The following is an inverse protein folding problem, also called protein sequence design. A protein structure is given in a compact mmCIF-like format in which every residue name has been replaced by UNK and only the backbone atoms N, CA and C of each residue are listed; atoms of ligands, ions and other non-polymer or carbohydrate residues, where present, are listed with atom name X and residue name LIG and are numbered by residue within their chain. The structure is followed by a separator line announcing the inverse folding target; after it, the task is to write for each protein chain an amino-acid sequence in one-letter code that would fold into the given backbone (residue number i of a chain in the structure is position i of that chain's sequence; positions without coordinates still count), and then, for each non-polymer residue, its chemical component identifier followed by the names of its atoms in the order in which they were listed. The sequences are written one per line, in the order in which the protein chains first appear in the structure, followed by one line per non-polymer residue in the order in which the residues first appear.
data_IF_518634607183
#
_entry.id   IF_518634607183
#
_cell.length_a   1.000
_cell.length_b   1.000
_cell.length_c   1.000
_cell.angle_alpha   90.00
_cell.angle_beta   90.00
_cell.angle_gamma   90.00
#
_symmetry.space_group_name_H-M   'P 1'
#
loop_
_entity.id
_entity.type
_entity.pdbx_description
1 polymer ?
#
# COMPACT_ATOMS: atom_id res chain seq x y z
N UNK A 1 15.02 -5.96 16.83
CA UNK A 1 14.52 -4.84 16.42
C UNK A 1 13.14 -5.48 15.29
N UNK A 2 11.82 -5.48 15.94
CA UNK A 2 11.03 -6.00 15.09
C UNK A 2 10.23 -4.75 14.14
N UNK A 3 10.60 -4.39 13.53
CA UNK A 3 10.03 -3.14 12.62
C UNK A 3 8.27 -3.40 12.61
N UNK A 4 7.92 -4.16 12.04
CA UNK A 4 6.23 -4.30 11.97
C UNK A 4 5.37 -4.08 13.14
N UNK A 5 6.00 -4.44 14.05
CA UNK A 5 5.66 -4.51 15.69
C UNK A 5 5.94 -3.01 16.03
N UNK A 6 7.15 -2.49 15.67
CA UNK A 6 7.25 -0.82 15.81
C UNK A 6 6.08 0.08 15.12
N UNK A 7 5.92 -0.42 13.73
CA UNK A 7 5.22 -0.07 12.52
C UNK A 7 3.82 0.30 13.60
N UNK A 8 2.88 -1.15 13.83
CA UNK A 8 1.61 -1.80 14.48
C UNK A 8 1.29 -0.61 15.79
N UNK A 9 2.55 -0.80 16.45
CA UNK A 9 2.61 0.09 18.18
C UNK A 9 2.58 1.49 18.00
N UNK A 10 3.19 1.96 16.98
CA UNK A 10 2.71 3.68 16.88
C UNK A 10 1.68 3.77 15.79
N UNK A 11 0.85 3.05 15.16
CA UNK A 11 -0.23 3.55 14.37
C UNK A 11 -1.04 3.80 15.60
N UNK A 12 -1.18 2.12 16.52
CA UNK A 12 -1.76 2.15 17.68
C UNK A 12 -1.89 3.22 18.39
N UNK A 13 -0.93 3.78 19.04
CA UNK A 13 -0.50 4.75 19.49
C UNK A 13 -1.14 6.54 19.21
N UNK A 14 -0.89 6.45 17.71
CA UNK A 14 -1.53 7.39 17.46
C UNK A 14 -2.86 7.41 17.01
N UNK A 15 -3.68 6.12 16.75
CA UNK A 15 -5.01 5.92 16.84
C UNK A 15 -5.84 6.15 18.09
N UNK A 16 -5.60 6.08 19.58
CA UNK A 16 -5.52 6.24 20.81
C UNK A 16 -5.28 7.52 20.83
N UNK A 17 -4.34 8.30 20.69
CA UNK A 17 -4.23 9.65 20.96
C UNK A 17 -4.95 10.94 19.85
N UNK A 18 -5.72 10.38 18.47
CA UNK A 18 -6.61 10.97 17.90
C UNK A 18 -7.75 10.44 17.93
N UNK A 19 -8.62 9.69 17.98
CA UNK A 19 -9.79 9.47 17.84
C UNK A 19 -9.72 8.76 16.20
N UNK A 20 -9.44 8.29 15.84
CA UNK A 20 -9.10 7.18 14.84
C UNK A 20 -8.69 5.91 14.74
N UNK A 21 -9.27 4.60 13.80
CA UNK A 21 -8.93 3.41 13.80
C UNK A 21 -7.95 3.06 12.26
N UNK A 22 -7.05 3.72 12.35
CA UNK A 22 -5.85 3.36 11.00
C UNK A 22 -5.90 2.07 10.93
N UNK A 23 -5.18 1.49 10.07
CA UNK A 23 -4.19 0.10 9.91
C UNK A 23 -3.54 0.32 8.81
N UNK A 24 -2.58 -0.90 8.97
CA UNK A 24 -1.80 -0.71 7.57
C UNK A 24 -2.52 -1.67 6.35
N UNK A 25 -2.47 -1.53 5.51
CA UNK A 25 -3.09 -2.09 4.41
C UNK A 25 -1.63 -2.59 3.52
N UNK A 26 -0.34 -2.01 3.19
CA UNK A 26 0.31 -2.36 2.76
C UNK A 26 2.05 -1.85 3.19
N UNK A 27 3.00 -2.48 2.49
CA UNK A 27 4.50 -1.84 2.78
C UNK A 27 5.31 -2.24 1.74
N UNK A 28 6.40 -1.49 1.70
CA UNK A 28 7.53 -1.28 0.89
C UNK A 28 8.62 -0.88 0.87
N UNK A 29 9.42 -1.87 0.68
CA UNK A 29 10.81 -1.33 0.81
C UNK A 29 11.38 -1.32 -0.87
N UNK A 30 12.41 -0.31 -0.82
CA UNK A 30 13.27 -0.69 -2.12
C UNK A 30 14.86 -1.45 -1.17
N UNK A 31 15.63 -1.92 -1.99
CA UNK A 31 16.48 -2.26 -1.36
C UNK A 31 17.45 -3.11 -2.53
N UNK A 32 18.21 -3.60 -1.67
CA UNK A 32 19.80 -3.77 -3.06
C UNK A 32 19.69 -5.10 -3.10
N UNK A 33 19.03 -5.98 -4.16
CA UNK A 33 18.96 -7.86 -3.94
C UNK A 33 20.16 -8.13 -3.74
N UNK A 34 21.52 -7.70 -4.32
CA UNK A 34 22.63 -8.47 -4.59
C UNK A 34 22.85 -8.70 -2.82
N UNK A 35 22.60 -7.88 -1.83
CA UNK A 35 23.04 -7.95 -0.47
C UNK A 35 21.98 -9.19 0.48
N UNK A 36 20.57 -9.70 -0.19
CA UNK A 36 19.69 -9.66 0.34
C UNK A 36 19.16 -11.42 0.04
N UNK A 37 19.42 -11.45 -1.62
CA UNK A 37 19.14 -12.76 -2.30
C UNK A 37 19.01 -13.56 -1.33
N UNK A 38 20.38 -14.26 -0.55
CA UNK A 38 20.42 -15.49 0.00
C UNK A 38 19.09 -15.77 0.87
N UNK A 39 19.26 -14.65 1.68
CA UNK A 39 18.16 -14.65 2.97
C UNK A 39 16.88 -14.44 2.40
N UNK A 40 16.76 -14.30 1.27
CA UNK A 40 14.84 -14.00 0.71
C UNK A 40 15.53 -15.60 0.34
N UNK A 41 15.90 -15.91 -0.23
CA UNK A 41 15.91 -17.63 -0.96
C UNK A 41 15.20 -18.66 0.48
N UNK A 42 16.05 -18.27 1.62
CA UNK A 42 15.78 -18.84 2.79
C UNK A 42 14.55 -18.95 3.40
N UNK A 43 13.45 -18.07 3.15
CA UNK A 43 12.28 -17.81 3.09
C UNK A 43 11.49 -18.63 2.67
N UNK A 44 11.84 -18.97 1.42
CA UNK A 44 10.95 -20.04 0.43
C UNK A 44 10.88 -19.84 -0.94
N UNK A 45 10.13 -20.66 -1.35
CA UNK A 45 9.81 -20.21 -3.08
C UNK A 45 9.39 -19.02 -4.09
N UNK A 46 10.06 -18.24 -4.38
CA UNK A 46 10.23 -16.94 -5.38
C UNK A 46 9.29 -17.61 -6.43
N UNK A 47 8.18 -17.58 -7.29
CA UNK A 47 7.89 -17.62 -8.48
C UNK A 47 7.62 -16.82 -8.94
N UNK A 48 8.40 -16.71 -10.51
CA UNK A 48 8.16 -15.44 -11.00
C UNK A 48 7.02 -15.17 -11.77
N UNK A 49 6.12 -13.99 -11.80
CA UNK A 49 4.57 -13.74 -12.47
C UNK A 49 4.50 -13.41 -13.34
N UNK A 50 3.87 -13.77 -14.72
CA UNK A 50 3.63 -14.12 -16.07
C UNK A 50 3.04 -12.74 -16.26
N UNK A 51 3.92 -12.64 -17.23
CA UNK A 51 3.71 -10.95 -17.79
C UNK A 51 2.69 -10.21 -18.03
N UNK A 52 1.29 -11.26 -18.21
CA UNK A 52 0.08 -10.50 -18.47
C UNK A 52 -0.46 -11.05 -17.22
N UNK A 53 -0.06 -11.13 -16.27
CA UNK A 53 -0.72 -11.52 -14.89
C UNK A 53 -1.90 -10.05 -14.27
N UNK A 54 -2.99 -10.46 -14.08
CA UNK A 54 -3.86 -9.25 -12.95
C UNK A 54 -2.56 -8.44 -11.92
N UNK A 55 -1.70 -9.24 -11.27
CA UNK A 55 -0.99 -8.85 -9.79
C UNK A 55 0.40 -7.70 -10.66
N UNK A 56 0.64 -8.05 -11.64
CA UNK A 56 1.67 -7.55 -12.04
C UNK A 56 1.03 -6.45 -13.07
N UNK A 57 0.16 -5.98 -13.56
CA UNK A 57 -0.65 -4.47 -13.48
C UNK A 57 -1.05 -3.82 -12.18
N UNK A 58 -1.41 -4.47 -11.59
CA UNK A 58 -1.30 -3.61 -9.76
C UNK A 58 -0.30 -3.00 -9.66
N UNK A 59 1.07 -3.91 -9.44
CA UNK A 59 2.16 -3.35 -9.01
C UNK A 59 2.72 -2.10 -10.15
N UNK A 60 2.36 -2.41 -11.64
CA UNK A 60 2.83 -1.31 -12.70
C UNK A 60 2.06 0.26 -12.44
N UNK A 61 0.57 -0.27 -12.56
CA UNK A 61 -0.23 0.63 -12.02
C UNK A 61 0.19 2.04 -10.53
N UNK A 62 1.24 1.40 -10.11
CA UNK A 62 1.86 2.15 -8.99
C UNK A 62 2.69 2.80 -8.93
N UNK A 63 3.83 2.70 -10.33
CA UNK A 63 5.22 3.14 -10.25
C UNK A 63 4.84 3.88 -12.24
N UNK A 64 5.73 4.79 -12.29
CA UNK A 64 5.69 4.72 -13.45
C UNK A 64 5.86 3.51 -14.44
N UNK A 65 4.91 3.27 -15.94
CA UNK A 65 4.66 2.27 -15.80
C UNK A 65 5.94 1.26 -16.35
N UNK A 66 6.93 1.63 -17.16
CA UNK A 66 8.30 1.52 -17.73
C UNK A 66 9.35 0.37 -16.75
N UNK A 67 9.38 0.88 -15.50
CA UNK A 67 10.18 0.48 -14.87
C UNK A 67 10.17 -0.66 -14.23
N UNK A 68 9.49 -1.68 -14.12
CA UNK A 68 9.24 -3.27 -14.01
C UNK A 68 9.24 -4.06 -14.85
N UNK A 69 10.51 -4.81 -15.10
CA UNK A 69 11.29 -5.74 -15.66
C UNK A 69 10.57 -6.85 -15.77
N UNK A 70 10.40 -7.66 -14.20
CA UNK A 70 10.21 -8.55 -13.83
C UNK A 70 9.84 -9.04 -11.76
N UNK A 71 8.53 -9.32 -11.77
CA UNK A 71 8.10 -9.55 -10.85
C UNK A 71 8.22 -10.92 -10.25
N UNK A 72 8.32 -10.99 -9.01
CA UNK A 72 8.14 -12.43 -8.17
C UNK A 72 7.60 -12.47 -7.14
N UNK A 73 6.61 -13.52 -6.61
CA UNK A 73 5.97 -13.77 -5.58
C UNK A 73 6.34 -14.56 -5.16
N UNK A 74 6.35 -14.38 -3.33
CA UNK A 74 6.98 -15.58 -2.34
C UNK A 74 5.35 -16.49 -2.14
N UNK A 75 5.64 -17.94 -2.60
CA UNK A 75 4.84 -19.00 -2.81
C UNK A 75 2.90 -18.37 -3.73
N UNK A 76 2.33 -18.36 -2.58
CA UNK A 76 0.85 -17.85 -2.59
C UNK A 76 0.93 -17.08 -1.55
N UNK A 77 1.77 -16.43 -0.97
CA UNK A 77 1.44 -15.01 -0.11
C UNK A 77 1.47 -14.10 -0.80
N UNK A 78 0.84 -12.72 -0.84
CA UNK A 78 0.67 -11.17 -1.30
C UNK A 78 1.86 -10.69 -0.55
N UNK A 79 2.97 -11.53 -0.95
CA UNK A 79 4.43 -10.88 -0.76
C UNK A 79 5.25 -10.96 -2.08
N UNK A 80 5.55 -9.80 -2.98
CA UNK A 80 6.48 -9.28 -3.92
C UNK A 80 7.46 -8.59 -3.76
N UNK A 81 8.47 -9.00 -4.72
CA UNK A 81 9.57 -7.90 -5.58
C UNK A 81 9.39 -7.97 -6.61
N UNK A 82 9.64 -6.81 -7.51
CA UNK A 82 9.91 -6.41 -8.82
C UNK A 82 11.44 -5.56 -9.18
N UNK A 83 11.95 -5.88 -10.08
CA UNK A 83 13.26 -5.27 -10.40
C UNK A 83 13.35 -4.20 -10.68
N UNK A 84 14.28 -3.01 -10.32
CA UNK A 84 13.84 -1.88 -10.98
C UNK A 84 14.81 -1.85 -11.87
N UNK A 85 14.47 -1.30 -12.97
CA UNK A 85 15.45 -0.52 -14.65
C UNK A 85 17.19 -0.08 -14.27
N UNK A 86 17.23 0.83 -12.92
CA UNK A 86 17.98 1.62 -12.88
C UNK A 86 19.61 0.77 -13.32
N UNK A 87 19.96 1.45 -13.77
CA UNK A 87 21.43 0.77 -13.94
C UNK A 87 22.65 1.04 -12.54
N UNK A 88 23.41 0.14 -12.26
CA UNK A 88 23.54 -1.19 -13.29
C UNK A 88 22.41 -2.36 -13.01
N UNK A 89 21.76 -2.72 -14.09
CA UNK A 89 20.18 -3.04 -14.39
C UNK A 89 19.84 -4.40 -12.92
N UNK A 90 18.85 -4.57 -12.48
CA UNK A 90 18.58 -5.42 -11.72
C UNK A 90 19.19 -5.13 -10.03
N UNK A 91 19.78 -4.40 -9.80
CA UNK A 91 20.91 -4.14 -8.56
C UNK A 91 19.76 -3.88 -7.30
N UNK A 92 18.27 -2.92 -7.93
CA UNK A 92 17.72 -2.41 -7.32
C UNK A 92 15.97 -3.24 -7.13
N UNK A 93 15.20 -3.42 -6.12
CA UNK A 93 14.14 -4.02 -6.13
C UNK A 93 13.59 -3.50 -5.06
N UNK A 94 11.95 -3.34 -5.38
CA UNK A 94 11.46 -3.19 -4.12
C UNK A 94 10.26 -4.26 -3.87
N UNK A 95 10.53 -4.66 -2.73
CA UNK A 95 9.60 -5.33 -1.81
C UNK A 95 8.28 -4.72 -1.78
N UNK A 96 7.47 -5.68 -1.70
CA UNK A 96 5.59 -5.18 -1.48
C UNK A 96 5.45 -6.16 -0.79
N UNK A 97 4.73 -5.90 0.32
CA UNK A 97 3.82 -6.99 0.82
C UNK A 97 2.12 -6.37 0.85
N UNK A 98 0.93 -7.01 0.38
CA UNK A 98 -0.13 -5.96 0.58
C UNK A 98 -1.60 -6.72 0.77
N UNK A 99 -2.20 -6.26 1.38
CA UNK A 99 -3.29 -6.32 1.51
C UNK A 99 -3.34 -7.39 3.49
N UNK A 100 -2.65 -6.44 4.34
CA UNK A 100 -2.41 -6.75 5.80
C UNK A 100 -3.78 -6.20 6.48
N UNK A 101 -4.42 -5.40 5.51
CA UNK A 101 -5.86 -5.14 6.03
C UNK A 101 -6.68 -5.52 4.73
N UNK A 102 -7.78 -7.10 5.01
CA UNK A 102 -8.40 -7.35 4.37
C UNK A 102 -9.79 -8.08 4.39
N UNK A 103 -10.68 -8.49 3.91
CA UNK A 103 -12.23 -9.44 4.11
C UNK A 103 -12.45 -10.27 3.07
N UNK A 104 -11.53 -10.41 2.29
CA UNK A 104 -12.13 -11.71 1.76
C UNK A 104 -11.05 -12.88 1.29
N UNK A 105 -9.98 -12.85 2.02
CA UNK A 105 -8.80 -13.16 1.77
C UNK A 105 -7.94 -13.31 2.90
N UNK A 106 -7.16 -14.18 3.58
CA UNK A 106 -6.46 -14.09 5.13
C UNK A 106 -5.39 -13.43 4.47
N UNK A 107 -4.36 -12.43 5.49
CA UNK A 107 -3.30 -11.28 5.40
C UNK A 107 -1.86 -12.83 5.01
N UNK A 108 -0.88 -12.03 4.77
CA UNK A 108 0.64 -12.49 4.88
C UNK A 108 0.58 -13.07 6.03
N UNK A 109 1.16 -14.11 6.92
CA UNK A 109 1.50 -14.55 8.14
C UNK A 109 2.17 -13.72 9.07
N UNK A 110 1.55 -12.99 9.85
CA UNK A 110 2.68 -11.88 10.65
C UNK A 110 4.16 -12.24 10.98
N UNK A 111 4.52 -13.60 11.15
CA UNK A 111 5.17 -14.32 11.17
C UNK A 111 6.62 -13.76 10.44
N UNK A 112 6.04 -14.37 8.89
CA UNK A 112 6.19 -14.04 7.74
C UNK A 112 6.77 -12.76 7.61
N UNK A 113 5.76 -11.77 7.43
CA UNK A 113 5.57 -10.51 7.33
C UNK A 113 7.23 -9.91 8.62
N UNK A 114 7.47 -10.08 9.33
CA UNK A 114 8.22 -9.69 10.04
C UNK A 114 9.36 -10.27 9.90
N UNK A 115 9.55 -11.67 9.41
CA UNK A 115 10.85 -12.08 8.61
C UNK A 115 11.52 -11.36 7.24
N UNK A 116 10.21 -11.10 6.84
CA UNK A 116 10.59 -10.45 5.73
C UNK A 116 11.54 -9.15 6.07
N UNK A 117 10.26 -8.23 6.67
CA UNK A 117 11.04 -6.71 7.29
C UNK A 117 12.26 -6.63 8.05
N UNK A 118 12.94 -7.97 8.86
CA UNK A 118 13.94 -7.76 9.15
C UNK A 118 15.08 -8.31 7.64
N UNK A 119 14.83 -9.09 7.05
CA UNK A 119 15.73 -9.00 6.28
C UNK A 119 15.69 -7.52 5.35
N UNK A 120 14.86 -7.18 5.53
CA UNK A 120 14.64 -5.39 4.84
C UNK A 120 15.55 -4.46 5.13
N UNK A 121 15.45 -4.52 6.67
CA UNK A 121 15.98 -4.01 7.70
C UNK A 121 15.30 -2.20 7.71
N UNK A 122 14.29 -2.09 6.58
CA UNK A 122 13.83 -0.72 6.65
C UNK A 122 12.48 -0.32 6.03
N UNK A 123 11.55 0.48 5.91
CA UNK A 123 9.99 0.61 5.17
C UNK A 123 10.76 1.97 4.65
N UNK A 124 10.40 2.11 3.25
CA UNK A 124 10.07 3.38 2.62
C UNK A 124 8.77 3.97 2.44
N UNK A 125 8.16 3.05 1.99
CA UNK A 125 6.16 3.73 2.04
C UNK A 125 5.67 2.19 2.68
N UNK A 126 4.18 3.20 2.83
CA UNK A 126 3.40 2.71 3.64
C UNK A 126 1.93 2.93 3.33
N UNK A 127 1.10 2.09 3.10
CA UNK A 127 -0.16 2.34 2.69
C UNK A 127 -1.05 2.06 3.98
N UNK A 128 -1.22 3.26 4.14
CA UNK A 128 -2.02 3.46 5.42
C UNK A 128 -3.78 3.44 5.09
N UNK A 129 -4.97 3.18 5.90
CA UNK A 129 -6.14 2.90 5.45
C UNK A 129 -7.39 3.18 6.21
N UNK A 130 -8.11 3.95 6.35
CA UNK A 130 -9.63 3.72 7.06
C UNK A 130 -10.53 3.11 6.28
N UNK A 131 -11.66 2.41 7.33
CA UNK A 131 -12.54 1.87 6.34
C UNK A 131 -13.91 2.70 7.49
N UNK A 132 -14.54 3.09 6.45
CA UNK A 132 -15.77 3.61 7.39
C UNK A 132 -17.35 3.27 6.17
N UNK A 133 -18.48 2.72 7.38
CA UNK A 133 -19.73 2.26 6.65
C UNK A 133 -20.33 3.66 6.20
N UNK A 134 -20.18 4.30 5.67
CA UNK A 134 -20.49 5.06 4.85
C UNK A 134 -20.05 5.75 3.40
N UNK A 135 -21.01 6.34 2.64
CA UNK A 135 -20.11 6.90 1.36
C UNK A 135 -19.48 8.15 1.76
N UNK A 136 -18.37 8.56 0.83
CA UNK A 136 -17.78 9.31 1.27
C UNK A 136 -18.43 10.69 0.36
N UNK A 137 -18.33 12.16 1.17
CA UNK A 137 -18.74 13.38 0.33
C UNK A 137 -17.55 13.47 -1.18
N UNK A 138 -18.06 13.25 -2.46
CA UNK A 138 -16.76 13.10 -3.05
C UNK A 138 -16.85 14.21 -3.76
N UNK A 139 -17.79 15.60 -3.56
CA UNK A 139 -17.59 16.82 -3.92
C UNK A 139 -17.07 17.45 -3.30
N UNK A 140 -17.50 16.90 -1.93
CA UNK A 140 -16.36 18.02 -1.10
C UNK A 140 -14.79 17.82 -1.12
N UNK A 141 -14.12 16.81 -1.86
CA UNK A 141 -12.84 16.29 -2.36
C UNK A 141 -12.63 17.48 -3.49
N UNK A 142 -13.50 17.72 -4.73
CA UNK A 142 -13.34 17.95 -5.97
C UNK A 142 -13.50 19.60 -5.47
N UNK A 143 -14.09 20.12 -4.58
CA UNK A 143 -13.64 21.70 -4.21
C UNK A 143 -12.05 22.31 -3.87
N UNK A 144 -11.12 20.84 -3.71
CA UNK A 144 -9.92 21.77 -3.46
C UNK A 144 -8.71 20.10 -3.86
N UNK A 145 -9.17 19.28 -4.36
CA UNK A 145 -8.44 18.32 -5.08
C UNK A 145 -8.73 18.02 -6.70
N UNK A 146 -7.67 17.64 -7.15
CA UNK A 146 -8.16 16.72 -8.62
C UNK A 146 -8.43 15.41 -8.67
N UNK A 147 -9.73 15.14 -8.64
CA UNK A 147 -10.31 13.70 -8.39
C UNK A 147 -10.81 12.81 -9.34
N UNK A 148 -9.34 12.13 -9.54
CA UNK A 148 -9.48 10.99 -10.77
C UNK A 148 -10.26 9.78 -10.63
N UNK A 149 -11.60 9.86 -11.37
CA UNK A 149 -12.27 8.20 -10.95
C UNK A 149 -11.62 7.31 -12.00
N UNK A 150 -11.24 6.33 -11.57
CA UNK A 150 -10.78 4.91 -12.04
C UNK A 150 -12.53 4.37 -13.34
N UNK A 151 -11.80 4.37 -14.45
CA UNK A 151 -12.66 4.07 -15.64
C UNK A 151 -11.53 2.34 -16.16
N UNK A 152 -12.23 1.62 -16.53
CA UNK A 152 -12.22 0.12 -16.75
C UNK A 152 -11.62 0.13 -18.32
N UNK A 153 -10.59 -0.84 -18.54
CA UNK A 153 -10.62 -0.53 -20.28
C UNK A 153 -11.80 -0.72 -21.01
N UNK A 154 -13.06 -1.42 -20.52
CA UNK A 154 -14.00 -1.02 -21.12
C UNK A 154 -14.83 0.19 -21.21
N UNK A 155 -14.21 1.00 -20.59
CA UNK A 155 -15.23 2.89 -20.27
C UNK A 155 -15.87 2.52 -19.33
N UNK A 156 -16.04 1.53 -18.84
CA UNK A 156 -17.09 1.78 -17.19
C UNK A 156 -16.42 2.33 -15.96
N UNK A 157 -17.29 3.67 -15.70
CA UNK A 157 -16.76 4.39 -14.48
C UNK A 157 -17.10 3.43 -13.55
N UNK A 158 -16.06 3.18 -12.63
CA UNK A 158 -16.00 2.49 -11.09
C UNK A 158 -16.17 3.52 -9.89
N UNK A 159 -16.64 2.86 -8.71
CA UNK A 159 -16.48 3.60 -7.29
C UNK A 159 -15.35 3.77 -7.11
N UNK A 160 -14.14 4.05 -7.48
CA UNK A 160 -13.02 4.09 -6.93
C UNK A 160 -11.97 5.48 -7.95
N UNK A 161 -11.88 6.28 -6.91
CA UNK A 161 -10.98 7.82 -7.37
C UNK A 161 -10.23 8.27 -6.57
N UNK A 162 -8.85 9.08 -6.96
CA UNK A 162 -7.67 9.04 -6.97
C UNK A 162 -7.36 10.42 -6.52
N UNK A 163 -6.89 10.71 -5.77
CA UNK A 163 -5.79 11.89 -5.73
C UNK A 163 -4.71 11.71 -5.81
N UNK A 164 -4.16 11.77 -7.10
CA UNK A 164 -2.76 11.33 -7.23
C UNK A 164 -1.85 12.50 -6.94
N UNK A 165 -2.15 13.55 -6.58
CA UNK A 165 -1.21 14.88 -5.89
C UNK A 165 -2.07 15.72 -5.04
N UNK A 166 -1.80 15.36 -3.40
CA UNK A 166 -2.96 16.03 -2.23
C UNK A 166 -1.89 17.18 -2.39
N UNK A 167 -0.86 17.54 -2.74
CA UNK A 167 0.29 18.37 -1.98
C UNK A 167 0.23 18.48 -0.74
N UNK A 168 -0.03 17.78 0.41
CA UNK A 168 0.34 16.94 1.13
C UNK A 168 2.27 16.58 1.65
N UNK A 169 2.64 17.21 2.88
CA UNK A 169 3.93 16.26 3.12
C UNK A 169 3.69 15.06 3.23
N UNK A 170 4.29 14.18 2.93
CA UNK A 170 4.56 12.66 3.37
C UNK A 170 3.56 11.96 2.67
N UNK A 171 2.25 12.55 1.44
CA UNK A 171 1.09 11.89 1.10
C UNK A 171 1.29 11.89 0.02
N UNK A 172 1.61 10.62 -1.16
CA UNK A 172 1.54 10.52 -2.14
C UNK A 172 0.61 10.79 -3.10
N UNK A 173 -0.28 9.89 -2.68
CA UNK A 173 -1.83 9.74 -3.26
C UNK A 173 -2.70 9.44 -2.72
N UNK A 174 -3.62 9.69 -2.46
CA UNK A 174 -5.21 9.00 -1.89
C UNK A 174 -5.78 8.43 -2.80
N UNK A 175 -6.37 7.46 -2.44
CA UNK A 175 -7.47 6.12 -2.85
C UNK A 175 -8.58 6.34 -2.02
N UNK A 176 -9.83 6.29 -2.94
CA UNK A 176 -10.91 6.51 -2.04
C UNK A 176 -12.03 5.52 -3.06
N UNK A 177 -12.61 4.68 -2.56
CA UNK A 177 -13.14 3.46 -3.37
C UNK A 177 -14.12 2.49 -2.07
N UNK A 178 -15.26 1.94 -2.95
CA UNK A 178 -16.32 0.86 -2.14
C UNK A 178 -15.61 -0.41 -1.93
N UNK A 179 -14.91 -0.30 -0.75
CA UNK A 179 -14.04 -1.91 -0.73
C UNK A 179 -15.35 -3.00 -0.46
N UNK A 180 -16.28 -2.66 0.11
CA UNK A 180 -17.70 -3.96 0.18
C UNK A 180 -17.85 -4.27 -1.27
N UNK A 181 -17.94 -3.31 -2.38
CA UNK A 181 -18.26 -3.76 -3.63
C UNK A 181 -16.90 -4.26 -4.33
N UNK A 182 -15.69 -3.77 -4.01
CA UNK A 182 -14.51 -4.82 -4.68
C UNK A 182 -14.24 -6.01 -3.41
N UNK A 183 -14.83 -6.32 -3.03
CA UNK A 183 -14.53 -7.52 -1.87
C UNK A 183 -15.85 -8.51 -2.15
N UNK A 184 -16.83 -7.87 -2.69
CA UNK A 184 -18.14 -8.79 -2.43
C UNK A 184 -18.34 -9.14 -0.97
N UNK A 185 -18.67 -8.20 -0.25
CA UNK A 185 -19.19 -7.73 0.87
C UNK A 185 -20.54 -7.45 1.12
N UNK A 186 -20.74 -8.04 1.79
CA UNK A 186 -23.01 -7.57 2.21
C UNK A 186 -22.90 -6.84 3.19
N UNK A 187 -22.25 -5.89 2.76
CA UNK A 187 -22.06 -4.86 3.95
C UNK A 187 -21.51 -3.48 3.11
N UNK A 188 -22.19 -1.79 3.38
CA UNK A 188 -21.60 -0.70 3.00
C UNK A 188 -19.99 -0.82 4.03
N UNK A 189 -18.82 -0.16 2.97
CA UNK A 189 -17.77 -0.68 3.34
C UNK A 189 -16.92 0.26 2.49
N UNK A 190 -16.90 1.53 2.86
CA UNK A 190 -15.44 2.20 1.93
C UNK A 190 -14.33 2.83 2.28
N UNK A 191 -13.16 2.55 1.51
CA UNK A 191 -12.12 2.86 2.15
C UNK A 191 -11.65 3.97 1.54
N UNK A 192 -11.15 5.11 2.57
CA UNK A 192 -9.50 5.92 2.41
C UNK A 192 -8.38 4.93 2.49
N UNK A 193 -7.64 5.23 1.50
CA UNK A 193 -6.01 4.55 1.34
C UNK A 193 -5.02 5.54 1.20
N UNK A 194 -3.97 6.45 1.83
CA UNK A 194 -2.78 6.86 1.91
C UNK A 194 -1.56 6.28 1.73
N UNK A 195 -0.92 6.58 0.60
CA UNK A 195 0.24 6.03 0.08
C UNK A 195 1.19 6.81 0.76
N UNK A 196 1.62 6.78 1.94
CA UNK A 196 2.96 7.42 2.55
C UNK A 196 4.04 7.05 2.29
N UNK A 197 4.74 8.17 2.32
CA UNK A 197 6.73 8.43 2.04
C UNK A 197 7.19 8.08 3.78
N UNK A 198 8.45 7.13 4.11
CA UNK A 198 8.94 6.92 5.30
C UNK A 198 10.22 7.09 5.24
N UNK A 199 10.93 7.92 6.08
CA UNK A 199 11.92 7.80 6.09
C UNK A 199 12.81 7.10 7.54
N UNK A 200 11.67 7.58 8.60
CA UNK A 200 11.73 6.71 9.95
C UNK A 200 10.41 6.53 10.38
N UNK A 201 10.23 5.73 10.99
CA UNK A 201 8.64 5.45 12.02
C UNK A 201 8.07 6.85 12.62
N UNK A 202 9.24 7.18 12.99
CA UNK A 202 8.65 8.49 14.00
C UNK A 202 8.08 10.23 13.29
N UNK A 203 8.60 10.13 11.81
CA UNK A 203 8.23 11.13 10.63
C UNK A 203 6.43 10.58 10.08
N UNK A 204 5.98 9.47 10.50
CA UNK A 204 4.72 9.02 10.08
C UNK A 204 3.67 10.28 11.16
N UNK A 205 3.65 10.29 12.30
CA UNK A 205 2.35 11.36 12.58
C UNK A 205 2.42 12.18 11.81
N UNK A 206 3.33 13.26 11.23
CA UNK A 206 2.54 14.60 10.54
C UNK A 206 1.40 13.89 9.24
N UNK A 207 2.02 13.15 8.54
CA UNK A 207 1.18 12.83 7.01
C UNK A 207 -0.43 11.46 8.09
N UNK A 208 -0.12 10.91 8.84
CA UNK A 208 -1.21 10.03 9.81
C UNK A 208 -2.33 11.56 10.04
N UNK A 209 -1.89 12.77 10.30
CA UNK A 209 -2.48 13.29 11.36
C UNK A 209 -3.26 14.34 9.86
N UNK A 210 -2.56 14.90 8.64
CA UNK A 210 -2.66 15.32 7.79
C UNK A 210 -3.86 15.14 6.86
N UNK A 211 -3.85 13.54 6.86
CA UNK A 211 -4.46 12.06 6.28
C UNK A 211 -5.95 11.90 7.29
N UNK A 212 -5.91 12.18 8.18
CA UNK A 212 -7.02 12.52 9.29
C UNK A 212 -8.46 13.59 8.74
N UNK A 213 -7.68 14.63 8.60
CA UNK A 213 -7.64 15.96 8.24
C UNK A 213 -8.45 16.07 7.11
N UNK A 214 -7.77 15.08 6.07
CA UNK A 214 -8.13 14.86 4.72
C UNK A 214 -9.56 14.47 4.87
N UNK A 215 -9.69 12.92 5.55
CA UNK A 215 -10.82 12.00 5.72
C UNK A 215 -11.99 12.97 6.38
N UNK A 216 -11.59 13.89 7.12
CA UNK A 216 -12.87 14.69 8.29
C UNK A 216 -13.25 15.36 7.37
N UNK A 217 -12.83 16.12 5.79
CA UNK A 217 -13.66 16.96 5.27
C UNK A 217 -14.52 16.19 4.39
N UNK A 218 -14.41 14.32 4.07
CA UNK A 218 -15.09 13.85 3.15
C UNK A 218 -16.49 13.02 4.35
N UNK A 219 -16.59 13.46 5.26
CA UNK A 219 -17.59 12.94 6.44
C UNK A 219 -19.02 13.94 6.20
#
# INVERSE_FOLDING_TARGET
MEILQELEEFISEFNNNNDVDFSIDSIRVEFSKQHKKKELDELGQWKKLKKNSNILFKLKKRLIYDEITTAYQLEKHNIYYYNMQDAPKYRKAIMVIFGLKQYHQEPPPRTLVSQVLNIMKDVTNLDVCLDVPYQPRLEKFKKRYILDQYITPKGVKTQTHYINNPHIMGIEKVTIYNKGFKNSLNRILWRFEAKMLIHNIKALALPLYEFKQLIEKGR
#
